data_IF_085195418428
#
_entry.id   IF_085195418428
#
_cell.length_a   1.000
_cell.length_b   1.000
_cell.length_c   1.000
_cell.angle_alpha   90.00
_cell.angle_beta   90.00
_cell.angle_gamma   90.00
#
_symmetry.space_group_name_H-M   'P 1'
#
loop_
_entity.id
_entity.type
_entity.pdbx_description
1 polymer ?
#
# COMPACT_ATOMS: atom_id res chain seq x y z
N UNK A 1 5.23 -6.26 -21.52
CA UNK A 1 4.66 -5.72 -20.58
C UNK A 1 4.38 -6.51 -19.39
N UNK A 2 4.64 -5.45 -18.33
CA UNK A 2 4.23 -6.62 -16.78
C UNK A 2 3.54 -5.85 -16.08
N UNK A 3 2.33 -6.57 -15.41
CA UNK A 3 1.30 -5.63 -14.71
C UNK A 3 2.08 -6.21 -13.56
N UNK A 4 1.73 -5.24 -12.42
CA UNK A 4 2.20 -5.35 -10.91
C UNK A 4 0.63 -4.95 -9.98
N UNK A 5 0.67 -5.47 -8.70
CA UNK A 5 -0.31 -4.80 -7.68
C UNK A 5 0.48 -5.23 -6.74
N UNK A 6 0.30 -3.93 -5.81
CA UNK A 6 1.14 -3.42 -4.68
C UNK A 6 0.04 -3.06 -3.66
N UNK A 7 -0.33 -3.38 -2.70
CA UNK A 7 -1.28 -3.55 -1.48
C UNK A 7 -0.65 -3.73 -0.27
N UNK A 8 -1.36 -2.44 0.41
CA UNK A 8 -1.37 -2.98 1.97
C UNK A 8 -2.51 -3.81 2.97
N UNK A 9 -2.29 -4.47 3.65
CA UNK A 9 -3.14 -5.40 4.00
C UNK A 9 -3.69 -5.82 5.48
N UNK A 10 -4.22 -5.39 6.20
CA UNK A 10 -4.18 -5.50 7.44
C UNK A 10 -4.61 -7.13 7.75
N UNK A 11 -4.16 -8.02 9.01
CA UNK A 11 -4.48 -9.30 9.61
C UNK A 11 -5.89 -9.75 9.14
N UNK A 12 -6.48 -8.89 8.90
CA UNK A 12 -8.52 -9.57 8.98
C UNK A 12 -8.57 -8.75 7.51
N UNK A 13 -7.82 -8.91 6.68
CA UNK A 13 -7.97 -8.26 4.83
C UNK A 13 -8.01 -6.68 4.63
N UNK A 14 -8.23 -6.03 5.63
CA UNK A 14 -8.66 -4.78 4.98
C UNK A 14 -8.27 -3.96 4.89
N UNK A 15 -7.91 -3.37 3.61
CA UNK A 15 -7.17 -2.50 3.07
C UNK A 15 -7.49 -1.21 2.69
N UNK A 16 -8.58 -0.64 3.25
CA UNK A 16 -8.91 1.09 4.00
C UNK A 16 -10.02 0.76 4.26
N UNK A 17 -10.81 2.11 4.86
CA UNK A 17 -12.12 2.48 5.49
C UNK A 17 -12.02 3.62 5.34
N UNK A 18 -13.37 3.87 4.57
CA UNK A 18 -13.88 5.41 4.88
C UNK A 18 -13.10 6.25 4.03
N UNK A 19 -12.45 5.64 3.18
CA UNK A 19 -11.65 6.42 1.99
C UNK A 19 -10.27 6.65 2.23
N UNK A 20 -9.32 6.45 3.42
CA UNK A 20 -8.82 6.65 3.92
C UNK A 20 -8.15 5.00 4.77
N UNK A 21 -6.46 5.24 4.79
CA UNK A 21 -6.03 4.23 5.48
C UNK A 21 -6.32 4.17 7.08
N UNK A 22 -7.04 3.49 7.98
CA UNK A 22 -7.32 2.63 9.26
C UNK A 22 -6.06 2.93 9.95
N UNK A 23 -4.57 3.15 9.54
CA UNK A 23 -3.35 3.35 10.22
C UNK A 23 -2.37 4.30 9.60
N UNK A 24 -1.63 4.40 10.30
CA UNK A 24 -0.55 5.71 10.33
C UNK A 24 1.21 5.09 10.03
N UNK A 25 1.08 3.75 9.06
CA UNK A 25 2.30 3.51 8.99
C UNK A 25 3.35 4.12 8.12
N UNK A 26 4.77 4.71 8.23
CA UNK A 26 5.26 5.46 7.67
C UNK A 26 6.46 4.47 6.49
N UNK A 27 6.66 3.84 7.65
CA UNK A 27 7.55 2.87 6.35
C UNK A 27 6.84 2.02 5.30
N UNK A 28 5.46 2.08 5.37
CA UNK A 28 4.58 1.72 4.22
C UNK A 28 4.47 2.37 2.91
N UNK A 29 4.17 3.75 3.16
CA UNK A 29 4.12 4.66 1.99
C UNK A 29 5.49 4.67 1.56
N UNK A 30 6.92 4.53 2.80
CA UNK A 30 8.32 4.81 2.03
C UNK A 30 8.44 3.62 0.99
N UNK A 31 7.79 2.39 1.33
CA UNK A 31 7.91 0.89 0.97
C UNK A 31 7.39 1.13 -0.61
N UNK A 32 6.34 1.60 -0.66
CA UNK A 32 5.08 1.73 -1.61
C UNK A 32 5.67 2.84 -2.93
N UNK A 33 6.35 3.91 -2.31
CA UNK A 33 7.21 5.11 -3.13
C UNK A 33 8.57 4.00 -3.33
N UNK A 34 9.26 3.64 -3.35
CA UNK A 34 10.31 2.57 -3.55
C UNK A 34 10.09 1.77 -4.61
N UNK A 35 9.03 1.15 -4.22
CA UNK A 35 8.68 -0.29 -5.05
C UNK A 35 7.87 0.64 -6.41
N UNK A 36 7.49 1.60 -6.42
CA UNK A 36 6.55 2.01 -7.87
C UNK A 36 6.99 3.37 -8.32
N UNK A 37 8.20 3.97 -7.94
CA UNK A 37 8.62 5.02 -8.81
C UNK A 37 9.53 4.63 -9.84
N UNK A 38 9.18 5.21 -11.02
CA UNK A 38 10.01 4.75 -12.23
C UNK A 38 9.87 3.46 -13.08
N UNK A 39 8.63 2.82 -12.40
CA UNK A 39 8.59 1.47 -13.57
C UNK A 39 7.16 1.77 -14.78
#
# INVERSE_FOLDING_TARGET
MRVALVVAVAENGVIGRAGDLPWRLREDLRRFRRLTAGH
#
